data_IF_291712466776
#
_entry.id   IF_291712466776
#
_cell.length_a   1.000
_cell.length_b   1.000
_cell.length_c   1.000
_cell.angle_alpha   90.00
_cell.angle_beta   90.00
_cell.angle_gamma   90.00
#
_symmetry.space_group_name_H-M   'P 1'
#
loop_
_entity.id
_entity.type
_entity.pdbx_description
1 polymer ?
#
# COMPACT_ATOMS: atom_id res chain seq x y z
N UNK A 1 -0.14 -14.90 2.09
CA UNK A 1 -0.55 -13.39 1.85
C UNK A 1 -1.89 -13.28 1.28
N UNK A 2 -2.60 -12.17 2.22
CA UNK A 2 -3.73 -12.02 1.92
C UNK A 2 -4.29 -11.46 0.07
N UNK A 3 -4.76 -12.14 -0.08
CA UNK A 3 -5.06 -11.41 -1.93
C UNK A 3 -6.13 -10.57 -1.92
N UNK A 4 -7.24 -10.86 -0.77
CA UNK A 4 -8.05 -9.49 -0.88
C UNK A 4 -8.79 -8.70 0.09
N UNK A 5 -8.54 -7.83 0.37
CA UNK A 5 -8.86 -6.84 1.48
C UNK A 5 -10.67 -6.22 1.19
N UNK A 6 -10.99 -6.08 2.42
CA UNK A 6 -12.33 -5.18 2.96
C UNK A 6 -11.66 -3.69 3.21
N UNK A 7 -12.89 -2.71 2.55
CA UNK A 7 -13.06 -1.18 2.78
C UNK A 7 -12.19 -1.24 3.87
N UNK A 8 -12.28 -1.64 5.47
CA UNK A 8 -11.68 -1.26 6.53
C UNK A 8 -10.45 -1.53 6.43
N UNK A 9 -9.79 -2.64 5.63
CA UNK A 9 -8.67 -3.06 5.70
C UNK A 9 -7.66 -2.07 4.72
N UNK A 10 -8.34 -1.56 3.57
CA UNK A 10 -7.96 -1.08 2.67
C UNK A 10 -7.92 0.55 3.68
N UNK A 11 -8.94 0.65 4.25
CA UNK A 11 -8.25 2.05 5.26
C UNK A 11 -7.38 2.59 5.89
N UNK A 12 -7.40 1.11 7.27
CA UNK A 12 -6.23 0.94 7.78
C UNK A 12 -4.93 1.12 7.06
N UNK A 13 -4.68 0.76 5.92
CA UNK A 13 -3.86 0.07 4.78
C UNK A 13 -3.14 2.44 4.63
N UNK A 14 -4.37 2.52 3.94
CA UNK A 14 -4.25 3.92 3.69
C UNK A 14 -4.25 5.27 4.13
N UNK A 15 -4.62 5.07 5.70
CA UNK A 15 -4.38 5.64 6.68
C UNK A 15 -5.33 7.02 6.67
N UNK A 16 -6.96 6.03 5.66
CA UNK A 16 -8.12 7.07 6.19
C UNK A 16 -8.96 7.17 6.34
N UNK A 17 -10.46 7.54 6.28
CA UNK A 17 -11.38 7.03 6.76
C UNK A 17 -11.96 6.01 6.06
N UNK A 18 -12.91 4.77 6.75
CA UNK A 18 -13.36 3.86 5.72
C UNK A 18 -14.44 4.28 4.56
N UNK A 19 -15.25 5.75 4.62
CA UNK A 19 -16.01 6.11 4.06
C UNK A 19 -15.34 6.47 2.61
N UNK A 20 -13.80 7.26 2.70
CA UNK A 20 -12.97 7.58 1.64
C UNK A 20 -13.06 6.56 0.81
N UNK A 21 -12.78 4.95 1.50
CA UNK A 21 -12.58 4.35 0.36
C UNK A 21 -13.58 3.65 -0.09
N UNK A 22 -14.87 3.63 0.66
CA UNK A 22 -16.03 3.36 -0.30
C UNK A 22 -16.39 4.20 -1.82
N UNK A 23 -15.99 6.21 -1.05
CA UNK A 23 -16.18 6.46 -2.56
C UNK A 23 -15.52 6.18 -3.29
N UNK A 24 -13.89 6.20 -3.30
CA UNK A 24 -13.24 5.52 -4.13
C UNK A 24 -13.60 4.34 -5.14
N UNK A 25 -14.17 3.45 -4.09
CA UNK A 25 -14.51 2.11 -4.92
C UNK A 25 -15.65 2.46 -5.53
N UNK A 26 -17.34 3.10 -5.00
CA UNK A 26 -18.37 3.55 -5.56
C UNK A 26 -18.54 4.57 -6.89
N UNK A 27 -17.18 5.16 -7.44
CA UNK A 27 -16.83 5.98 -8.40
C UNK A 27 -15.79 5.33 -9.46
N UNK A 28 -15.58 3.88 -9.25
CA UNK A 28 -14.71 3.07 -10.00
C UNK A 28 -13.25 3.76 -9.75
N UNK A 29 -12.82 4.13 -9.06
CA UNK A 29 -11.44 5.02 -8.56
C UNK A 29 -10.60 3.39 -8.39
N UNK A 30 -11.45 3.20 -7.37
CA UNK A 30 -10.60 1.83 -6.71
C UNK A 30 -11.59 0.99 -7.09
N UNK A 31 -10.60 -0.35 -8.03
CA UNK A 31 -11.54 -1.09 -8.56
C UNK A 31 -11.54 -2.48 -7.92
N UNK A 32 -12.71 -3.36 -7.62
CA UNK A 32 -12.97 -4.49 -7.38
C UNK A 32 -14.15 -4.71 -7.36
N UNK A 33 -14.95 -5.68 -6.77
CA UNK A 33 -16.27 -6.26 -6.66
C UNK A 33 -17.29 -6.28 -5.49
N UNK A 34 -17.91 -6.68 -5.86
CA UNK A 34 -19.50 -6.23 -4.30
C UNK A 34 -19.66 -8.22 -4.22
N UNK A 35 -19.86 -8.32 -3.28
CA UNK A 35 -20.43 -9.87 -2.78
C UNK A 35 -22.01 -10.32 -3.18
N UNK A 36 -22.00 -10.75 -3.87
CA UNK A 36 -23.38 -11.31 -4.35
C UNK A 36 -24.55 -11.42 -3.46
N UNK A 37 -25.62 -10.91 -3.20
CA UNK A 37 -26.75 -10.83 -2.33
C UNK A 37 -26.02 -9.87 -0.80
N UNK A 38 -24.70 -8.97 -1.04
CA UNK A 38 -24.76 -7.87 0.32
C UNK A 38 -24.00 -7.04 -0.98
N UNK A 39 -23.89 -5.69 0.43
CA UNK A 39 -23.22 -4.35 -0.40
C UNK A 39 -21.75 -4.62 -0.47
N UNK A 40 -21.24 -5.83 0.30
CA UNK A 40 -19.72 -5.47 1.09
C UNK A 40 -19.10 -5.81 -0.54
N UNK A 41 -17.98 -4.95 0.02
CA UNK A 41 -16.98 -4.88 -1.30
C UNK A 41 -15.37 -5.75 -0.85
N UNK A 42 -15.18 -5.89 -1.65
CA UNK A 42 -14.09 -6.40 -1.74
C UNK A 42 -12.72 -5.84 -3.29
N UNK A 43 -11.48 -6.00 -2.54
CA UNK A 43 -10.65 -5.30 -3.38
C UNK A 43 -9.63 -6.01 -3.53
N UNK A 44 -9.17 -7.12 -4.88
CA UNK A 44 -7.82 -7.32 -4.91
C UNK A 44 -6.47 -6.92 -4.52
N UNK A 45 -5.73 -7.67 -4.09
CA UNK A 45 -4.37 -7.21 -3.90
C UNK A 45 -3.71 -6.63 -5.07
N UNK A 46 -3.87 -6.61 -6.20
CA UNK A 46 -3.53 -6.23 -7.21
C UNK A 46 -3.89 -4.66 -8.15
N UNK A 47 -5.17 -4.62 -7.56
CA UNK A 47 -5.97 -3.17 -7.96
C UNK A 47 -5.54 -2.14 -6.72
N UNK A 48 -5.53 -2.93 -5.43
CA UNK A 48 -5.22 -1.85 -4.60
C UNK A 48 -3.61 -1.35 -4.53
N UNK A 49 -2.50 -1.91 -5.20
CA UNK A 49 -1.23 -1.90 -5.30
C UNK A 49 -1.00 -0.80 -6.80
N UNK A 50 -1.78 -1.44 -7.33
CA UNK A 50 -2.31 -0.35 -8.73
C UNK A 50 -2.57 1.17 -8.89
N UNK A 51 -3.81 0.87 -7.72
CA UNK A 51 -4.24 2.53 -7.49
C UNK A 51 -3.60 3.25 -6.21
N UNK A 52 -2.59 2.48 -5.74
CA UNK A 52 -1.86 3.21 -4.57
C UNK A 52 -0.50 3.56 -5.37
N UNK A 53 -0.12 3.54 -6.51
CA UNK A 53 1.37 3.61 -7.08
C UNK A 53 0.82 4.74 -8.09
N UNK A 54 -0.08 4.50 -8.65
CA UNK A 54 -1.18 5.87 -9.21
C UNK A 54 -1.07 6.88 -8.84
N UNK A 55 -1.56 6.93 -7.66
CA UNK A 55 -1.50 7.83 -6.74
C UNK A 55 -0.39 8.50 -5.54
N UNK A 56 0.51 7.65 -6.16
CA UNK A 56 2.02 7.97 -5.12
C UNK A 56 1.93 7.67 -3.88
N UNK A 57 1.14 6.62 -3.29
CA UNK A 57 0.75 6.26 -1.90
C UNK A 57 1.87 5.10 -1.51
N UNK A 58 1.91 5.35 -0.97
CA UNK A 58 3.11 4.07 0.19
C UNK A 58 2.13 3.05 0.26
N UNK A 59 2.97 1.80 -0.65
CA UNK A 59 2.44 0.43 -0.34
C UNK A 59 2.61 -0.11 1.32
N UNK A 60 3.34 0.27 1.84
CA UNK A 60 3.72 -0.31 3.29
C UNK A 60 3.56 -1.78 3.30
N UNK A 61 2.62 -2.54 3.85
CA UNK A 61 2.86 -3.79 4.25
C UNK A 61 2.23 -4.55 3.04
N UNK A 62 1.97 -3.69 1.37
CA UNK A 62 1.65 -4.73 0.49
C UNK A 62 3.16 -4.74 0.18
N UNK A 63 4.36 -4.12 0.08
CA UNK A 63 5.47 -4.08 0.10
C UNK A 63 6.06 -5.77 0.05
N UNK A 64 6.18 -6.06 -0.53
CA UNK A 64 7.05 -7.63 0.10
C UNK A 64 8.21 -7.30 0.68
N UNK A 65 8.06 -8.01 2.00
CA UNK A 65 8.02 -7.95 3.08
C UNK A 65 9.99 -8.80 3.04
N UNK A 66 10.65 -8.41 1.93
CA UNK A 66 11.75 -9.06 1.49
C UNK A 66 12.73 -7.70 2.40
N UNK A 67 12.16 -6.06 2.24
CA UNK A 67 13.19 -5.31 2.12
C UNK A 67 12.91 -4.38 2.63
N UNK A 68 13.91 -4.10 3.74
CA UNK A 68 13.73 -3.69 5.21
C UNK A 68 14.33 -1.99 4.46
N UNK A 69 13.95 -1.22 4.88
CA UNK A 69 13.79 0.25 4.83
C UNK A 69 14.89 1.07 5.35
N UNK A 70 16.02 1.52 5.21
CA UNK A 70 17.19 2.38 6.39
C UNK A 70 16.85 4.29 5.81
N UNK A 71 16.54 4.83 7.28
CA UNK A 71 16.22 6.22 6.91
C UNK A 71 18.05 6.39 7.48
N UNK A 72 18.61 7.32 6.78
CA UNK A 72 19.43 8.33 7.28
C UNK A 72 19.16 9.82 7.26
N UNK A 73 19.58 10.16 8.43
CA UNK A 73 19.29 11.74 9.30
C UNK A 73 20.65 12.02 9.72
N UNK A 74 20.97 12.89 9.13
CA UNK A 74 22.12 13.82 9.51
C UNK A 74 23.86 13.09 9.35
N UNK A 75 23.65 12.15 8.26
CA UNK A 75 24.65 11.33 8.13
C UNK A 75 25.81 12.10 6.84
N UNK A 76 27.04 12.00 7.29
CA UNK A 76 28.12 12.49 6.45
C UNK A 76 28.48 12.07 5.26
N UNK A 77 28.74 12.32 3.88
CA UNK A 77 29.18 11.77 2.80
C UNK A 77 29.75 10.53 2.89
N UNK A 78 30.88 10.29 3.91
CA UNK A 78 31.56 9.21 3.97
C UNK A 78 30.88 8.00 4.63
N UNK A 79 30.29 8.04 5.62
CA UNK A 79 29.53 7.15 6.04
C UNK A 79 28.57 6.66 5.29
N UNK A 80 27.69 7.48 4.81
CA UNK A 80 26.76 7.11 3.79
C UNK A 80 27.34 6.60 2.71
N UNK A 81 28.69 6.37 1.99
CA UNK A 81 28.92 5.97 1.49
C UNK A 81 29.19 4.00 1.39
N UNK A 82 30.17 4.26 2.86
CA UNK A 82 30.21 2.93 3.56
C UNK A 82 28.80 2.04 4.11
N UNK A 83 27.82 3.03 4.25
CA UNK A 83 26.54 2.14 4.45
C UNK A 83 25.92 1.48 3.04
N UNK A 84 25.98 2.18 1.98
CA UNK A 84 25.56 1.87 0.67
C UNK A 84 26.16 0.27 -0.22
N UNK A 85 27.58 0.75 0.17
CA UNK A 85 28.73 -0.40 -0.21
C UNK A 85 28.14 -1.90 0.54
N UNK A 86 27.80 -1.64 2.10
CA UNK A 86 27.74 -3.03 2.83
C UNK A 86 25.95 -3.34 2.63
N UNK A 87 24.91 -2.51 1.85
CA UNK A 87 23.68 -3.32 1.57
C UNK A 87 23.77 -3.95 0.54
N UNK A 88 22.95 -5.67 0.28
CA UNK A 88 23.02 -6.16 -0.76
C UNK A 88 21.78 -5.45 -1.53
N UNK A 89 22.59 -5.83 -3.27
CA UNK A 89 22.37 -5.32 -4.13
C UNK A 89 20.39 -5.43 -4.53
#
# INVERSE_FOLDING_TARGET
MRTIFTTGQVAKICKVAPRTVSKWFDSGRLRGYRIPGSQDRRIPRDHLIRFLKEHGMPLGELEDEAMGKLLLVGVDQNVRGQILDLMPP
#
